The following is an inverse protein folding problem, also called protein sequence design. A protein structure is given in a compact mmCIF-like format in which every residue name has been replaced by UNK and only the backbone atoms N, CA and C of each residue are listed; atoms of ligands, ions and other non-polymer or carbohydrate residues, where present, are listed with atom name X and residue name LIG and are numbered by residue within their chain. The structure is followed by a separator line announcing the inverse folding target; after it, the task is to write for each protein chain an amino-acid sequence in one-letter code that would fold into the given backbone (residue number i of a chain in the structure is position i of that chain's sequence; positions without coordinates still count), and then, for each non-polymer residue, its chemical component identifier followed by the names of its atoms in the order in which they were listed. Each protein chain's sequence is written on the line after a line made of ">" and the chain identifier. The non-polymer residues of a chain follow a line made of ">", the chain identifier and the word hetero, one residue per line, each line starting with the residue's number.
data_IF_690371411158
#
_entry.id   IF_690371411158
#
_cell.length_a   1.000
_cell.length_b   1.000
_cell.length_c   1.000
_cell.angle_alpha   90.00
_cell.angle_beta   90.00
_cell.angle_gamma   90.00
#
_symmetry.space_group_name_H-M   'P 1'
#
loop_
_entity.id
_entity.type
_entity.pdbx_description
1 polymer ?
#
# COMPACT_ATOMS: atom_id res chain seq x y z
N UNK A 1 -4.41 -21.89 5.74
CA UNK A 1 -4.78 -20.43 5.66
C UNK A 1 -4.44 -19.13 4.71
N UNK A 2 -5.43 -18.87 4.13
CA UNK A 2 -5.02 -17.56 3.44
C UNK A 2 -4.29 -16.11 3.64
N UNK A 3 -3.02 -16.04 3.13
CA UNK A 3 -2.58 -14.54 3.43
C UNK A 3 -3.64 -13.30 3.44
N UNK A 4 -4.03 -12.46 3.91
CA UNK A 4 -4.45 -11.36 3.60
C UNK A 4 -3.45 -10.36 2.43
N UNK A 5 -3.80 -9.72 1.70
CA UNK A 5 -3.05 -8.53 0.84
C UNK A 5 -3.82 -7.44 0.94
N UNK A 6 -3.15 -6.27 1.54
CA UNK A 6 -4.00 -4.98 1.51
C UNK A 6 -3.27 -4.05 0.38
N UNK A 7 -4.06 -3.75 -0.42
CA UNK A 7 -3.39 -2.55 -1.14
C UNK A 7 -4.16 -1.40 -1.17
N UNK A 8 -3.00 -0.24 -0.89
CA UNK A 8 -3.13 1.10 -0.81
C UNK A 8 -2.44 2.38 -1.73
N UNK A 9 -3.50 2.55 -2.38
CA UNK A 9 -3.13 3.41 -3.30
C UNK A 9 -2.69 4.92 -3.02
N UNK A 10 -1.84 5.53 -3.09
CA UNK A 10 -0.79 6.43 -2.56
C UNK A 10 -0.79 7.72 -3.23
N UNK A 11 -0.80 8.91 -3.13
CA UNK A 11 -0.24 10.09 -3.50
C UNK A 11 -0.04 11.58 -2.43
N UNK A 12 0.69 11.52 -2.08
CA UNK A 12 0.89 12.48 -0.89
C UNK A 12 1.11 11.97 0.45
N UNK A 13 0.51 11.33 1.11
CA UNK A 13 0.03 10.65 2.08
C UNK A 13 0.93 10.57 3.34
N UNK A 14 2.16 11.11 3.22
CA UNK A 14 3.15 11.24 4.53
C UNK A 14 2.24 11.31 5.88
N UNK A 15 1.58 12.21 5.72
CA UNK A 15 1.10 12.47 7.38
C UNK A 15 0.06 11.65 7.38
N UNK A 16 -0.82 10.97 6.90
CA UNK A 16 -1.77 9.90 7.05
C UNK A 16 -1.42 8.55 7.33
N UNK A 17 -0.16 7.91 6.23
CA UNK A 17 -0.06 6.73 5.98
C UNK A 17 0.60 6.11 7.80
N UNK A 18 1.47 6.85 8.76
CA UNK A 18 1.96 6.08 9.58
C UNK A 18 0.88 5.63 10.52
N UNK A 19 -0.15 6.38 10.59
CA UNK A 19 -0.67 6.27 11.60
C UNK A 19 -1.72 4.63 11.21
N UNK A 20 -2.34 4.76 9.93
CA UNK A 20 -2.81 3.86 8.97
C UNK A 20 -1.88 2.55 9.27
N UNK A 21 -0.33 2.85 8.63
CA UNK A 21 0.00 1.25 8.89
C UNK A 21 0.29 1.10 10.09
N UNK A 22 0.58 1.35 11.29
CA UNK A 22 0.44 1.09 12.67
C UNK A 22 -0.77 0.27 13.13
N UNK A 23 -2.26 1.36 12.62
CA UNK A 23 -2.74 0.16 12.72
C UNK A 23 -3.21 -1.04 12.10
N UNK A 24 -2.64 -1.51 10.85
CA UNK A 24 -2.05 -2.76 10.02
C UNK A 24 -1.47 -3.36 10.32
N UNK A 25 -0.81 -3.01 11.40
CA UNK A 25 0.58 -4.19 11.87
C UNK A 25 0.50 -5.41 12.41
N UNK A 26 -0.89 -5.85 12.97
CA UNK A 26 -1.37 -7.13 13.00
C UNK A 26 -1.28 -7.68 12.08
N UNK A 27 -2.39 -7.28 10.77
CA UNK A 27 -2.26 -7.80 9.68
C UNK A 27 -1.18 -8.46 9.04
N UNK A 28 -0.79 -7.03 9.18
CA UNK A 28 0.86 -7.30 8.23
C UNK A 28 1.86 -8.65 8.51
N UNK A 29 1.86 -9.25 9.80
CA UNK A 29 2.26 -10.45 10.29
C UNK A 29 2.14 -11.17 9.58
N UNK A 30 0.14 -11.71 9.28
CA UNK A 30 -0.36 -12.34 8.61
C UNK A 30 0.04 -12.56 7.57
N UNK A 31 0.11 -11.28 6.60
CA UNK A 31 -0.21 -11.07 5.65
C UNK A 31 0.72 -10.05 4.20
N UNK A 32 0.68 -9.30 3.39
CA UNK A 32 1.19 -7.93 3.31
C UNK A 32 0.43 -6.91 3.37
N UNK A 33 1.33 -5.63 2.94
CA UNK A 33 0.48 -4.60 2.82
C UNK A 33 1.47 -4.35 1.68
N UNK A 34 0.34 -3.78 0.81
CA UNK A 34 1.24 -3.27 -0.58
C UNK A 34 1.05 -1.84 -1.09
N UNK A 35 1.64 -0.68 -1.05
CA UNK A 35 1.61 0.58 -1.67
C UNK A 35 1.38 0.83 -2.96
N UNK A 36 0.79 1.22 -3.45
CA UNK A 36 0.97 1.67 -4.89
C UNK A 36 0.65 2.93 -5.17
N UNK A 37 2.26 3.87 -5.18
CA UNK A 37 2.09 5.04 -5.27
C UNK A 37 1.97 5.75 -6.40
N UNK A 38 1.60 6.72 -6.99
CA UNK A 38 1.37 7.18 -8.17
C UNK A 38 2.92 8.88 -8.02
N UNK A 39 3.27 8.98 -7.69
CA UNK A 39 4.57 9.78 -7.70
C UNK A 39 4.10 11.02 -6.57
N UNK A 40 4.40 10.93 -5.71
CA UNK A 40 4.05 11.40 -4.47
C UNK A 40 5.29 12.29 -4.23
N UNK A 41 5.54 13.59 -4.14
CA UNK A 41 6.44 14.59 -3.72
C UNK A 41 6.72 14.72 -2.46
N UNK A 42 5.92 14.36 -1.13
CA UNK A 42 6.16 14.03 0.08
C UNK A 42 7.23 12.76 0.25
N UNK A 43 7.04 12.28 1.96
CA UNK A 43 7.81 11.42 2.25
C UNK A 43 6.88 10.04 2.09
N UNK A 44 5.84 9.96 1.14
CA UNK A 44 5.16 8.74 1.73
C UNK A 44 5.70 7.20 1.19
N UNK A 45 6.89 7.29 0.15
CA UNK A 45 7.18 6.20 -0.18
C UNK A 45 8.69 5.67 0.83
N UNK A 46 8.67 6.98 1.68
CA UNK A 46 9.98 6.69 2.74
C UNK A 46 9.09 5.92 3.71
N UNK A 47 7.68 6.43 4.40
CA UNK A 47 7.31 6.15 5.41
C UNK A 47 6.71 4.52 4.86
N UNK A 48 6.40 4.52 3.87
CA UNK A 48 6.27 3.29 3.87
C UNK A 48 6.76 2.63 3.96
N UNK A 49 8.22 2.26 3.58
CA UNK A 49 9.15 1.20 3.66
C UNK A 49 9.61 1.18 4.80
N UNK A 50 9.69 2.53 6.01
CA UNK A 50 9.93 1.67 7.35
C UNK A 50 8.79 1.47 7.87
N UNK A 51 8.01 1.05 7.37
CA UNK A 51 6.99 0.04 8.14
C UNK A 51 6.83 -1.18 7.26
N UNK A 52 7.90 -1.63 6.04
CA UNK A 52 8.31 -2.61 5.71
C UNK A 52 7.03 -3.22 4.91
N UNK A 53 6.52 -1.92 4.07
CA UNK A 53 5.25 -2.08 3.21
C UNK A 53 5.93 -2.71 1.93
N UNK A 54 5.45 -3.16 0.65
CA UNK A 54 5.91 -3.44 -0.40
C UNK A 54 5.54 -2.49 -1.00
N UNK A 55 6.28 -1.51 -2.11
CA UNK A 55 5.88 -0.45 -2.99
C UNK A 55 6.01 -0.25 -3.67
N UNK A 56 4.85 -0.15 -4.87
CA UNK A 56 5.39 -0.03 -6.47
C UNK A 56 4.62 0.63 -6.79
N UNK A 57 5.24 1.73 -8.10
CA UNK A 57 5.15 3.01 -8.42
C UNK A 57 4.02 2.53 -9.92
N UNK A 58 3.10 4.01 -10.17
CA UNK A 58 2.27 3.77 -10.62
C UNK A 58 2.77 5.04 -11.39
N UNK A 59 2.09 5.17 -12.97
CA UNK A 59 3.43 6.34 -14.04
C UNK A 59 1.89 7.48 -13.86
N UNK A 60 0.92 6.70 -13.35
CA UNK A 60 -0.74 7.68 -13.77
C UNK A 60 -1.03 7.62 -12.16
N UNK A 61 -1.91 9.07 -11.86
CA UNK A 61 -3.00 9.02 -10.95
C UNK A 61 -4.27 8.46 -11.27
N UNK A 62 -3.83 7.15 -11.66
CA UNK A 62 -5.28 6.73 -11.63
C UNK A 62 -5.15 5.26 -10.67
N UNK A 63 -6.67 5.51 -9.68
CA UNK A 63 -6.81 4.49 -8.91
C UNK A 63 -6.92 3.13 -9.14
N UNK A 64 -7.77 2.82 -10.25
CA UNK A 64 -7.83 1.68 -11.19
C UNK A 64 -6.36 0.85 -11.71
N UNK A 65 -6.07 2.05 -12.14
CA UNK A 65 -4.63 1.24 -12.34
C UNK A 65 -3.88 0.79 -11.46
N UNK A 66 -3.38 1.72 -9.72
CA UNK A 66 -3.07 1.50 -8.87
C UNK A 66 -3.24 0.32 -8.28
N UNK A 67 -4.77 -0.01 -8.29
CA UNK A 67 -4.96 -1.12 -7.52
C UNK A 67 -4.65 -2.88 -8.98
N UNK A 68 -4.65 -2.36 -9.45
CA UNK A 68 -4.38 -3.06 -10.74
C UNK A 68 -2.63 -3.84 -10.62
N UNK A 69 -1.80 -2.92 -10.44
CA UNK A 69 -0.30 -3.08 -9.96
C UNK A 69 -0.54 -3.74 -8.82
N UNK A 70 -1.30 -3.57 -7.52
CA UNK A 70 -1.74 -4.26 -6.86
C UNK A 70 -1.53 -5.44 -6.86
N UNK A 71 -3.02 -5.60 -7.07
CA UNK A 71 -3.58 -6.85 -7.33
C UNK A 71 -2.68 -7.65 -7.94
N UNK A 72 -1.37 -7.19 -9.17
CA UNK A 72 -0.99 -8.62 -10.14
C UNK A 72 0.06 -8.65 -9.06
N UNK A 73 0.17 -7.96 -8.32
CA UNK A 73 1.80 -8.33 -7.37
C UNK A 73 1.66 -8.64 -6.06
N UNK A 74 0.35 -8.94 -6.02
CA UNK A 74 -0.35 -9.43 -4.20
C UNK A 74 -0.40 -11.48 -4.40
N UNK A 75 0.22 -11.73 -3.37
CA UNK A 75 0.21 -13.21 -3.11
C UNK A 75 -1.17 -13.71 -2.27
N UNK A 76 -1.82 -13.17 -1.93
CA UNK A 76 -3.04 -13.34 -0.78
C UNK A 76 -4.44 -12.89 -1.14
N UNK A 77 -5.43 -12.90 -0.75
CA UNK A 77 -6.37 -12.80 -0.35
C UNK A 77 -7.07 -11.48 -0.66
N UNK A 78 -7.48 -10.67 -1.75
CA UNK A 78 -7.55 -8.79 -1.53
C UNK A 78 -8.17 -8.20 -0.62
N UNK A 79 -7.65 -7.20 -0.17
CA UNK A 79 -8.38 -6.24 0.63
C UNK A 79 -7.93 -5.16 0.19
N UNK A 80 -8.93 -3.77 -0.59
CA UNK A 80 -8.63 -2.70 -0.63
C UNK A 80 -8.79 -1.56 0.04
N UNK A 81 -7.90 -0.49 0.30
CA UNK A 81 -8.38 0.58 1.62
C UNK A 81 -7.93 1.65 0.79
N UNK A 82 -8.99 2.59 0.61
CA UNK A 82 -8.82 3.97 0.05
C UNK A 82 -8.56 5.13 0.81
N UNK A 83 -7.64 5.52 0.35
CA UNK A 83 -7.00 6.92 1.46
C UNK A 83 -7.64 8.37 0.43
#
# INVERSE_FOLDING_TARGET
>A
MSKISIIIPTINEASNLPLLLSDLSSIQKEGEIIIVDSGSEDKTIDVANIYGAKVFISKERNRGLQLDIGAKNSEGELSLIHI
#
